data_IF_438318409361
#
_entry.id   IF_438318409361
#
_cell.length_a   1.000
_cell.length_b   1.000
_cell.length_c   1.000
_cell.angle_alpha   90.00
_cell.angle_beta   90.00
_cell.angle_gamma   90.00
#
_symmetry.space_group_name_H-M   'P 1'
#
loop_
_entity.id
_entity.type
_entity.pdbx_description
1 polymer ?
#
# COMPACT_ATOMS: atom_id res chain seq x y z
N UNK A 1 -13.41 27.58 42.88
CA UNK A 1 -12.89 26.65 42.53
C UNK A 1 -13.85 26.39 41.14
N UNK A 2 -13.69 27.13 40.26
CA UNK A 2 -14.24 27.06 38.41
C UNK A 2 -14.55 25.44 38.14
N UNK A 3 -15.44 24.94 38.02
CA UNK A 3 -16.26 23.92 37.73
C UNK A 3 -15.85 23.86 36.19
N UNK A 4 -14.84 23.12 35.57
CA UNK A 4 -14.44 22.53 34.44
C UNK A 4 -15.45 21.59 33.79
N UNK A 5 -16.53 22.42 33.31
CA UNK A 5 -17.13 21.67 32.26
C UNK A 5 -16.60 21.38 31.08
N UNK A 6 -16.10 20.37 31.08
CA UNK A 6 -15.35 19.85 29.41
C UNK A 6 -16.23 19.97 28.42
N UNK A 7 -16.18 20.75 27.53
CA UNK A 7 -16.97 20.74 26.36
C UNK A 7 -16.66 19.77 25.88
N UNK A 8 -17.89 18.89 26.02
CA UNK A 8 -17.69 17.34 24.84
C UNK A 8 -18.15 18.12 23.23
N UNK A 9 -16.89 18.58 22.95
CA UNK A 9 -16.62 18.85 21.46
C UNK A 9 -16.88 17.53 20.69
N UNK A 10 -18.31 16.84 20.51
CA UNK A 10 -18.56 15.60 19.44
C UNK A 10 -17.88 15.66 18.24
N UNK A 11 -17.24 14.50 18.30
CA UNK A 11 -15.98 14.28 17.46
C UNK A 11 -17.29 14.67 15.59
N UNK A 12 -16.19 15.19 14.80
CA UNK A 12 -16.61 15.62 13.78
C UNK A 12 -17.50 14.58 13.07
N UNK A 13 -18.19 14.86 12.08
CA UNK A 13 -19.29 13.66 11.28
C UNK A 13 -18.25 13.23 10.30
N UNK A 14 -18.27 11.91 9.85
CA UNK A 14 -17.24 11.35 9.49
C UNK A 14 -17.79 11.42 7.81
N UNK A 15 -17.62 12.84 7.25
CA UNK A 15 -17.37 13.22 5.93
C UNK A 15 -16.38 13.59 5.69
N UNK A 16 -16.45 13.26 4.22
CA UNK A 16 -15.34 13.03 3.36
C UNK A 16 -15.11 14.18 1.85
N UNK A 17 -16.47 14.26 1.80
CA UNK A 17 -16.97 14.39 0.43
C UNK A 17 -16.97 16.49 0.66
N UNK A 18 -16.72 16.63 -0.70
CA UNK A 18 -16.47 18.06 -0.70
C UNK A 18 -17.30 18.55 -1.99
N UNK A 19 -17.95 19.79 -1.91
CA UNK A 19 -18.54 19.85 -3.33
C UNK A 19 -17.79 20.88 -4.14
N UNK A 20 -16.68 20.89 -4.07
CA UNK A 20 -15.22 21.81 -4.45
C UNK A 20 -14.70 20.79 -5.57
N UNK A 21 -14.77 19.03 -5.40
CA UNK A 21 -14.25 18.12 -5.68
C UNK A 21 -15.43 17.91 -6.89
N UNK A 22 -16.64 18.08 -7.04
CA UNK A 22 -17.67 18.08 -7.75
C UNK A 22 -17.68 19.22 -8.86
N UNK A 23 -17.52 20.07 -8.22
CA UNK A 23 -17.19 21.64 -9.12
C UNK A 23 -16.06 21.49 -9.78
N UNK A 24 -14.80 20.94 -9.42
CA UNK A 24 -13.73 20.90 -10.44
C UNK A 24 -13.84 19.82 -11.71
N UNK A 25 -14.89 18.47 -10.93
CA UNK A 25 -14.79 17.98 -12.01
C UNK A 25 -15.76 18.09 -13.29
N UNK A 26 -16.69 19.03 -12.91
CA UNK A 26 -17.76 19.89 -13.75
C UNK A 26 -16.60 20.45 -14.88
N UNK A 27 -15.80 21.57 -14.11
CA UNK A 27 -15.26 22.43 -15.30
C UNK A 27 -14.64 21.55 -16.08
N UNK A 28 -13.44 20.62 -15.20
CA UNK A 28 -12.32 19.90 -16.15
C UNK A 28 -13.46 18.90 -17.03
N UNK A 29 -14.26 18.35 -16.80
CA UNK A 29 -15.27 17.89 -17.96
C UNK A 29 -15.96 18.84 -19.14
N UNK A 30 -16.46 20.14 -18.50
CA UNK A 30 -16.79 21.10 -19.79
C UNK A 30 -15.41 21.31 -20.39
N UNK A 31 -14.03 21.51 -20.20
CA UNK A 31 -12.89 21.69 -21.12
C UNK A 31 -12.54 20.79 -21.69
N UNK A 32 -13.28 19.48 -21.17
CA UNK A 32 -12.35 18.22 -22.00
C UNK A 32 -13.67 18.10 -23.53
N UNK A 33 -14.88 18.14 -22.82
CA UNK A 33 -15.91 18.50 -23.85
C UNK A 33 -15.43 19.70 -25.23
N UNK A 34 -15.14 20.68 -25.02
CA UNK A 34 -14.69 21.89 -25.29
C UNK A 34 -13.20 21.73 -26.59
N UNK A 35 -12.45 20.65 -26.36
CA UNK A 35 -11.09 20.20 -26.46
C UNK A 35 -9.93 20.90 -25.73
N UNK A 36 -10.34 21.23 -24.86
CA UNK A 36 -8.85 22.39 -24.58
C UNK A 36 -8.47 21.06 -23.37
N UNK A 37 -8.53 20.02 -23.06
CA UNK A 37 -8.14 19.26 -22.46
C UNK A 37 -7.45 17.91 -23.36
N UNK A 38 -6.37 17.19 -23.19
CA UNK A 38 -6.55 16.36 -24.18
C UNK A 38 -6.98 14.80 -23.31
N UNK A 39 -7.29 13.89 -24.27
CA UNK A 39 -7.68 12.54 -23.66
C UNK A 39 -6.91 11.67 -22.70
N UNK A 40 -5.80 11.97 -23.27
CA UNK A 40 -4.67 10.96 -21.99
C UNK A 40 -4.73 11.90 -20.38
N UNK A 41 -5.17 13.01 -20.74
CA UNK A 41 -4.75 14.13 -19.29
C UNK A 41 -6.19 13.91 -18.68
N UNK A 42 -7.13 14.11 -19.50
CA UNK A 42 -8.45 13.63 -18.63
C UNK A 42 -8.79 13.07 -18.28
N UNK A 43 -8.15 10.87 -18.97
CA UNK A 43 -7.99 10.36 -18.44
C UNK A 43 -7.33 9.92 -17.02
N UNK A 44 -6.38 10.54 -16.78
CA UNK A 44 -5.42 10.66 -16.11
C UNK A 44 -6.30 11.13 -14.45
N UNK A 45 -6.98 12.53 -14.73
CA UNK A 45 -7.48 13.41 -14.06
C UNK A 45 -8.91 12.51 -13.60
N UNK A 46 -9.67 11.48 -14.20
CA UNK A 46 -11.05 10.90 -14.50
C UNK A 46 -11.18 9.81 -12.92
N UNK A 47 -9.67 9.34 -13.65
CA UNK A 47 -8.94 8.17 -12.63
C UNK A 47 -8.44 8.18 -11.23
N UNK A 48 -8.32 9.56 -10.95
CA UNK A 48 -7.86 9.90 -9.47
C UNK A 48 -9.57 10.67 -9.02
N UNK A 49 -10.51 9.94 -9.56
CA UNK A 49 -11.70 10.56 -8.82
C UNK A 49 -12.67 9.11 -9.11
N UNK A 50 -11.90 8.17 -9.23
CA UNK A 50 -12.59 7.05 -9.05
C UNK A 50 -13.38 6.33 -10.29
N UNK A 51 -13.66 7.32 -11.24
CA UNK A 51 -14.43 6.83 -12.61
C UNK A 51 -13.44 6.49 -13.36
N UNK A 52 -13.84 5.04 -13.58
CA UNK A 52 -13.14 4.19 -14.93
C UNK A 52 -13.95 3.82 -16.40
N UNK A 53 -13.42 3.83 -17.55
CA UNK A 53 -14.08 3.37 -18.56
C UNK A 53 -14.39 1.55 -18.09
N UNK A 54 -15.55 1.43 -18.58
CA UNK A 54 -15.25 0.09 -18.77
C UNK A 54 -15.20 -0.28 -20.54
N UNK A 55 -15.37 -1.31 -20.46
CA UNK A 55 -15.16 -2.13 -22.32
C UNK A 55 -16.19 -1.52 -22.94
N UNK A 56 -17.33 -1.70 -22.08
CA UNK A 56 -18.91 -1.65 -22.74
C UNK A 56 -18.82 -0.38 -22.80
N UNK A 57 -19.58 0.08 -24.26
CA UNK A 57 -19.82 1.94 -24.44
C UNK A 57 -20.23 2.00 -23.71
N UNK A 58 -20.56 3.93 -23.39
CA UNK A 58 -21.47 4.91 -22.99
C UNK A 58 -21.77 4.31 -21.41
N UNK A 59 -20.74 3.61 -20.89
CA UNK A 59 -20.90 2.61 -19.46
C UNK A 59 -19.52 3.49 -18.30
N UNK A 60 -19.42 4.35 -17.18
CA UNK A 60 -18.22 4.17 -16.18
C UNK A 60 -18.21 3.63 -15.00
N UNK A 61 -17.69 2.68 -14.64
CA UNK A 61 -17.62 2.57 -12.77
C UNK A 61 -16.75 3.34 -12.40
N UNK A 62 -17.79 3.87 -11.50
CA UNK A 62 -17.74 5.00 -10.47
C UNK A 62 -16.97 3.90 -8.96
N UNK A 63 -16.16 3.92 -8.33
CA UNK A 63 -15.74 3.40 -7.34
C UNK A 63 -15.84 4.83 -6.02
N UNK A 64 -16.53 4.84 -5.21
CA UNK A 64 -16.64 5.36 -4.07
C UNK A 64 -15.57 5.10 -3.17
N UNK A 65 -14.83 5.96 -2.45
CA UNK A 65 -14.08 5.63 -1.28
C UNK A 65 -14.68 5.86 -0.21
N UNK A 66 -14.37 4.86 1.01
CA UNK A 66 -15.08 4.64 2.00
C UNK A 66 -14.12 4.21 3.01
N UNK A 67 -13.63 5.46 3.76
CA UNK A 67 -12.48 5.50 4.49
C UNK A 67 -12.53 4.19 6.06
N UNK A 68 -11.84 3.56 6.23
CA UNK A 68 -12.33 2.10 7.02
C UNK A 68 -13.38 1.03 6.68
N UNK A 69 -14.13 1.17 5.86
CA UNK A 69 -15.03 0.76 5.37
C UNK A 69 -15.92 0.89 6.07
N UNK A 70 -16.18 2.19 7.04
CA UNK A 70 -17.58 2.52 7.97
C UNK A 70 -18.43 3.55 6.90
N UNK A 71 -19.70 3.29 7.25
CA UNK A 71 -20.46 3.53 6.20
C UNK A 71 -22.05 4.18 7.34
N UNK A 72 -22.22 4.99 7.26
CA UNK A 72 -23.74 5.44 8.09
C UNK A 72 -24.89 4.55 7.29
N UNK A 73 -26.02 4.34 7.80
CA UNK A 73 -27.36 4.05 7.31
C UNK A 73 -27.98 4.85 6.44
N UNK A 74 -27.59 5.89 6.16
CA UNK A 74 -28.25 6.96 5.24
C UNK A 74 -27.24 7.06 3.88
N UNK A 75 -26.14 6.96 4.19
CA UNK A 75 -25.11 7.07 3.40
C UNK A 75 -25.43 5.27 2.20
N UNK A 76 -25.50 4.42 2.82
CA UNK A 76 -25.61 2.91 2.36
C UNK A 76 -27.26 3.02 1.10
N UNK A 77 -28.61 3.57 2.11
CA UNK A 77 -29.32 3.86 1.66
C UNK A 77 -29.23 5.04 0.20
N UNK A 78 -28.53 6.12 0.21
CA UNK A 78 -28.45 6.51 -0.90
C UNK A 78 -27.60 5.78 -1.68
N UNK A 79 -26.52 4.95 -1.73
CA UNK A 79 -26.10 3.77 -2.55
C UNK A 79 -27.00 3.44 -3.04
N UNK A 80 -28.02 2.54 -2.02
CA UNK A 80 -28.92 1.50 -2.90
C UNK A 80 -30.02 2.41 -3.91
N UNK A 81 -30.12 3.69 -3.47
CA UNK A 81 -30.98 4.53 -4.51
C UNK A 81 -29.92 4.56 -5.84
N UNK A 82 -28.93 5.13 -5.78
CA UNK A 82 -28.22 5.47 -7.28
C UNK A 82 -27.84 4.25 -7.72
N UNK A 83 -28.00 2.73 -7.09
CA UNK A 83 -27.53 1.43 -7.66
C UNK A 83 -28.75 1.05 -8.58
N UNK A 84 -30.28 1.65 -8.25
CA UNK A 84 -31.17 1.54 -8.76
C UNK A 84 -31.67 2.76 -10.00
N UNK A 85 -31.28 3.59 -9.83
CA UNK A 85 -31.58 4.68 -10.90
C UNK A 85 -30.48 4.77 -11.65
N UNK A 86 -29.41 4.82 -11.52
CA UNK A 86 -27.93 5.01 -12.14
C UNK A 86 -27.26 3.85 -12.94
N UNK A 87 -28.17 2.80 -11.97
CA UNK A 87 -27.31 1.36 -12.25
C UNK A 87 -27.90 0.25 -12.77
N UNK A 88 -27.67 -0.81 -12.31
CA UNK A 88 -28.59 -2.52 -12.88
C UNK A 88 -29.21 -3.02 -11.61
N UNK A 89 -28.98 -1.96 -10.96
CA UNK A 89 -30.18 -2.37 -9.39
C UNK A 89 -28.94 -3.34 -8.57
N UNK A 90 -27.53 -3.53 -8.34
CA UNK A 90 -26.63 -4.09 -7.95
C UNK A 90 -25.45 -3.46 -7.98
N UNK A 91 -24.77 -3.57 -6.49
CA UNK A 91 -23.26 -2.43 -6.71
C UNK A 91 -22.27 -3.45 -6.29
N UNK A 92 -21.22 -3.24 -6.16
CA UNK A 92 -19.93 -4.32 -5.91
C UNK A 92 -18.94 -3.53 -4.47
N UNK A 93 -19.04 -4.56 -3.05
CA UNK A 93 -18.07 -4.33 -2.64
C UNK A 93 -16.80 -5.04 -2.65
N UNK A 94 -15.80 -4.19 -2.13
CA UNK A 94 -14.60 -4.32 -3.09
C UNK A 94 -13.62 -5.21 -1.75
N UNK A 95 -12.53 -5.33 -2.09
CA UNK A 95 -11.41 -6.47 -1.28
C UNK A 95 -10.80 -5.14 -0.62
N UNK A 96 -10.87 -3.89 -0.50
CA UNK A 96 -10.45 -2.67 -0.14
C UNK A 96 -11.94 -1.80 1.00
N UNK A 97 -12.87 -3.00 1.30
CA UNK A 97 -14.41 -1.94 2.09
C UNK A 97 -14.73 -1.00 1.17
N UNK A 98 -14.11 -1.00 -0.03
CA UNK A 98 -15.48 0.36 -1.22
C UNK A 98 -16.11 -0.20 -1.73
N UNK A 99 -17.37 0.68 -2.02
CA UNK A 99 -18.22 0.07 -2.87
C UNK A 99 -17.84 0.82 -4.12
N UNK A 100 -18.50 0.02 -6.07
CA UNK A 100 -18.69 0.60 -6.76
C UNK A 100 -19.43 0.54 -7.56
N UNK A 101 -20.08 1.23 -7.91
CA UNK A 101 -21.33 1.99 -8.56
C UNK A 101 -21.45 2.83 -9.53
N UNK A 102 -22.44 3.34 -10.02
CA UNK A 102 -22.61 4.61 -11.30
C UNK A 102 -22.74 6.21 -10.78
N UNK A 103 -22.58 6.03 -9.64
CA UNK A 103 -23.00 7.77 -9.03
C UNK A 103 -22.52 7.62 -7.30
N UNK A 104 -22.27 8.62 -6.69
CA UNK A 104 -21.66 9.30 -5.72
C UNK A 104 -23.26 9.51 -4.75
N UNK A 105 -23.50 8.71 -3.68
CA UNK A 105 -24.36 9.53 -3.09
C UNK A 105 -23.67 10.04 -1.51
N UNK A 106 -23.53 11.10 -1.86
CA UNK A 106 -22.84 12.27 -0.99
C UNK A 106 -21.42 11.82 -0.59
N UNK A 107 -21.01 10.48 -1.17
CA UNK A 107 -19.74 9.90 -0.64
C UNK A 107 -18.33 10.11 -1.34
N UNK A 108 -16.86 10.73 -0.90
CA UNK A 108 -16.33 11.06 -1.77
C UNK A 108 -15.60 9.59 -2.82
N UNK A 109 -15.34 10.31 -4.37
CA UNK A 109 -14.38 9.38 -5.20
C UNK A 109 -13.36 10.32 -5.24
N UNK A 110 -12.59 11.10 -4.54
CA UNK A 110 -11.09 11.82 -4.39
C UNK A 110 -10.32 10.53 -4.07
N UNK A 111 -9.28 10.51 -5.16
CA UNK A 111 -8.04 9.59 -4.95
C UNK A 111 -8.40 8.14 -4.19
N UNK A 112 -9.87 7.79 -4.81
CA UNK A 112 -10.15 6.19 -5.03
C UNK A 112 -9.47 5.20 -5.96
N UNK A 113 -8.88 6.03 -7.05
CA UNK A 113 -8.16 5.37 -7.81
C UNK A 113 -7.43 5.93 -8.43
N UNK A 114 -6.49 5.67 -9.68
CA UNK A 114 -4.96 6.18 -9.74
C UNK A 114 -4.18 6.43 -9.20
N UNK A 115 -2.99 7.19 -9.26
CA UNK A 115 -1.48 6.76 -8.80
C UNK A 115 -1.32 7.97 -7.60
N UNK A 116 -2.27 7.69 -6.47
CA UNK A 116 -2.69 7.89 -5.29
C UNK A 116 -2.92 6.90 -3.89
N UNK A 117 -2.75 7.66 -2.71
CA UNK A 117 -3.24 6.42 -1.70
C UNK A 117 -4.56 6.21 -1.76
N UNK A 118 -4.57 4.95 -1.56
CA UNK A 118 -5.62 4.10 -1.77
C UNK A 118 -6.63 4.34 -0.50
N UNK A 119 -8.17 3.53 -0.63
CA UNK A 119 -8.85 3.51 0.53
C UNK A 119 -8.09 2.94 1.40
N UNK A 120 -7.76 3.74 2.95
CA UNK A 120 -7.19 3.22 3.85
C UNK A 120 -8.37 2.76 4.83
N UNK A 121 -7.85 1.22 5.02
CA UNK A 121 -8.70 -0.18 5.04
C UNK A 121 -8.69 -0.35 6.68
N UNK A 122 -9.08 -0.44 7.60
CA UNK A 122 -9.30 -1.05 9.11
C UNK A 122 -9.73 -2.44 8.97
N UNK A 123 -9.67 -2.58 10.26
CA UNK A 123 -9.89 -4.21 10.94
C UNK A 123 -11.11 -4.32 10.97
N UNK A 124 -12.21 -4.88 10.13
CA UNK A 124 -13.62 -4.77 10.11
C UNK A 124 -14.19 -5.07 11.65
N UNK A 125 -13.57 -5.23 12.15
CA UNK A 125 -14.08 -5.46 14.09
C UNK A 125 -13.53 -4.37 14.81
N UNK A 126 -12.99 -3.50 14.27
CA UNK A 126 -12.05 -2.44 15.03
C UNK A 126 -13.48 -1.55 15.89
N UNK A 127 -13.13 -1.10 16.89
CA UNK A 127 -14.17 -1.13 18.45
C UNK A 127 -14.63 -1.89 18.93
N UNK A 128 -14.84 -3.30 18.34
CA UNK A 128 -15.82 -3.99 19.06
C UNK A 128 -15.18 -5.86 19.37
N UNK A 129 -14.66 -5.58 18.55
CA UNK A 129 -12.93 -6.98 18.94
C UNK A 129 -12.61 -7.09 20.58
N UNK A 130 -13.13 -8.16 20.84
CA UNK A 130 -12.12 -8.51 22.14
C UNK A 130 -10.65 -8.88 22.03
N UNK A 131 -10.43 -9.28 21.19
CA UNK A 131 -9.26 -8.94 21.20
C UNK A 131 -7.99 -8.15 20.67
N UNK A 132 -8.55 -7.01 20.10
CA UNK A 132 -8.60 -5.72 19.88
C UNK A 132 -6.91 -5.41 20.92
N UNK A 133 -6.00 -4.67 21.36
CA UNK A 133 -5.88 -3.60 22.22
C UNK A 133 -6.05 -2.44 22.51
N UNK A 134 -6.18 -1.69 21.50
CA UNK A 134 -7.28 -0.69 21.25
C UNK A 134 -7.82 -0.39 20.07
N UNK A 135 -8.85 0.09 19.92
CA UNK A 135 -9.50 0.79 18.36
C UNK A 135 -8.43 1.53 17.64
N UNK A 136 -8.37 1.10 16.27
CA UNK A 136 -7.54 1.83 15.09
C UNK A 136 -8.37 2.34 14.49
N UNK A 137 -9.57 2.71 14.44
CA UNK A 137 -10.41 3.49 13.54
C UNK A 137 -10.14 5.00 13.70
N UNK A 138 -9.50 5.93 14.84
CA UNK A 138 -9.46 6.90 14.65
C UNK A 138 -8.24 7.46 13.87
N UNK A 139 -7.39 6.68 14.34
CA UNK A 139 -5.93 6.52 13.71
C UNK A 139 -6.34 6.39 11.81
N UNK A 140 -7.04 5.39 11.64
CA UNK A 140 -7.06 5.42 10.11
C UNK A 140 -7.87 6.52 9.14
N UNK A 141 -8.80 7.00 10.15
CA UNK A 141 -9.51 8.58 9.90
C UNK A 141 -8.82 9.34 10.23
N UNK A 142 -7.59 10.09 11.18
CA UNK A 142 -6.53 11.33 11.24
C UNK A 142 -5.64 10.98 9.87
N UNK A 143 -5.01 9.73 9.27
CA UNK A 143 -4.39 9.18 8.06
C UNK A 143 -5.22 9.42 7.28
N UNK A 144 -6.55 9.45 6.83
CA UNK A 144 -7.27 9.65 5.91
C UNK A 144 -7.57 11.22 5.26
N UNK A 145 -7.85 11.72 7.17
CA UNK A 145 -7.98 13.29 6.53
C UNK A 145 -6.58 14.02 6.31
N UNK A 146 -5.61 13.89 6.89
CA UNK A 146 -4.39 13.78 6.50
C UNK A 146 -3.95 13.50 5.19
N UNK A 147 -3.97 12.60 4.19
CA UNK A 147 -3.62 12.24 2.79
C UNK A 147 -4.58 12.59 1.90
N UNK A 148 -5.81 12.70 2.01
CA UNK A 148 -7.07 12.92 1.22
C UNK A 148 -6.37 14.42 0.54
N UNK A 149 -6.88 14.92 -0.70
CA UNK A 149 -6.67 16.17 -0.91
C UNK A 149 -4.91 16.55 -0.71
N UNK A 150 -3.95 15.72 -0.26
CA UNK A 150 -2.75 16.15 0.20
C UNK A 150 -1.67 16.06 -1.28
N UNK A 151 -1.52 17.41 -1.75
CA UNK A 151 -0.23 17.25 -2.48
C UNK A 151 0.86 16.28 -2.52
N UNK A 152 1.10 15.79 -1.69
CA UNK A 152 2.24 14.81 -1.44
C UNK A 152 1.50 13.37 -1.90
N UNK A 153 0.23 13.06 -2.31
CA UNK A 153 -0.54 12.04 -2.56
C UNK A 153 -0.94 12.05 -4.12
N UNK A 154 -0.73 13.39 -4.65
CA UNK A 154 -1.83 13.27 -6.13
C UNK A 154 -0.68 12.72 -7.71
N UNK A 155 0.06 12.81 -7.45
CA UNK A 155 0.95 12.06 -8.41
C UNK A 155 2.08 10.76 -7.88
N UNK A 156 1.68 10.21 -7.29
CA UNK A 156 2.65 8.97 -7.04
C UNK A 156 2.93 7.74 -8.33
N UNK A 157 4.64 7.59 -7.91
CA UNK A 157 5.15 6.64 -9.39
C UNK A 157 3.98 5.29 -9.06
N UNK A 158 3.50 5.27 -7.96
CA UNK A 158 2.01 4.31 -8.25
C UNK A 158 1.14 4.47 -7.60
N UNK A 159 0.16 3.29 -7.30
CA UNK A 159 -1.37 3.25 -6.70
C UNK A 159 -0.67 2.97 -5.06
N UNK A 160 -0.37 3.38 -4.18
CA UNK A 160 -0.36 2.77 -2.28
C UNK A 160 -1.13 2.74 -1.86
N UNK A 161 -1.01 1.52 -0.95
CA UNK A 161 -2.36 1.07 -0.19
C UNK A 161 -1.48 1.07 1.41
N UNK A 162 -2.33 1.77 2.70
CA UNK A 162 -2.29 1.79 3.72
C UNK A 162 -3.92 0.94 4.38
N UNK A 163 -3.20 -0.42 5.46
CA UNK A 163 -4.13 -0.91 6.14
C UNK A 163 -4.24 -1.07 7.45
N UNK A 164 -4.97 -0.60 8.51
CA UNK A 164 -4.80 -0.93 9.93
C UNK A 164 -5.30 -2.15 10.48
N UNK A 165 -5.07 -2.86 10.93
CA UNK A 165 -5.26 -4.06 11.79
C UNK A 165 -5.25 -3.90 13.48
N UNK A 166 -6.48 -3.84 14.03
CA UNK A 166 -6.99 -4.32 15.67
C UNK A 166 -6.20 -4.99 16.37
N UNK A 167 -5.94 -6.01 15.70
CA UNK A 167 -5.75 -7.34 16.62
C UNK A 167 -4.14 -7.60 15.96
N UNK A 168 -3.62 -8.49 16.89
CA UNK A 168 -2.08 -9.41 16.18
C UNK A 168 -2.49 -10.27 15.21
N UNK A 169 -3.69 -10.77 15.02
CA UNK A 169 -4.29 -12.14 13.92
C UNK A 169 -3.69 -10.89 12.60
N UNK A 170 -3.75 -9.64 12.43
CA UNK A 170 -3.87 -8.80 11.37
C UNK A 170 -4.72 -9.38 10.36
N UNK A 171 -5.89 -8.94 10.74
CA UNK A 171 -6.98 -9.29 9.67
C UNK A 171 -7.16 -8.25 8.63
N UNK A 172 -6.52 -7.20 8.27
CA UNK A 172 -6.86 -6.24 7.26
C UNK A 172 -5.51 -6.81 6.54
N UNK A 173 -4.78 -7.79 6.92
CA UNK A 173 -3.26 -8.26 5.75
C UNK A 173 -2.43 -7.07 5.71
N UNK A 174 -1.60 -6.27 6.58
CA UNK A 174 -0.96 -5.21 6.31
C UNK A 174 0.46 -5.97 6.03
N UNK A 175 0.56 -7.77 5.86
CA UNK A 175 1.75 -7.25 4.81
C UNK A 175 1.55 -7.47 3.80
N UNK A 176 0.36 -7.84 3.14
CA UNK A 176 0.00 -7.54 1.54
C UNK A 176 0.03 -5.76 0.96
N UNK A 177 0.18 -5.12 2.49
CA UNK A 177 0.12 -3.66 1.62
C UNK A 177 1.63 -2.84 1.74
N UNK A 178 1.13 -1.50 1.29
CA UNK A 178 3.02 -0.27 0.96
C UNK A 178 3.06 -0.28 2.76
N UNK A 179 2.00 0.24 3.17
CA UNK A 179 1.89 0.19 4.69
C UNK A 179 0.85 -0.68 5.38
N UNK A 180 1.67 -1.88 6.36
CA UNK A 180 0.30 -2.51 7.51
C UNK A 180 0.89 -1.72 8.79
N UNK A 181 -0.27 -1.15 9.34
CA UNK A 181 -0.21 -0.83 10.84
C UNK A 181 -0.91 -1.95 11.54
N UNK A 182 -0.30 -2.73 12.59
CA UNK A 182 -0.86 -3.37 13.65
C UNK A 182 -0.89 -3.00 15.13
N UNK A 183 -2.39 -3.06 15.65
CA UNK A 183 -2.35 -2.56 16.80
C UNK A 183 -1.24 -3.30 18.44
N UNK A 184 -0.52 -2.78 18.95
CA UNK A 184 0.59 -3.83 20.11
C UNK A 184 0.43 -3.24 20.80
N UNK A 185 0.26 -3.83 22.25
CA UNK A 185 0.90 -2.95 23.45
C UNK A 185 2.20 -3.67 24.04
N UNK A 186 2.47 -2.84 24.88
CA UNK A 186 3.70 -3.67 25.94
C UNK A 186 3.78 -3.35 27.23
N UNK A 187 4.44 -3.90 28.02
CA UNK A 187 4.50 -3.50 29.09
C UNK A 187 5.96 -2.72 29.62
N UNK A 188 6.24 -1.63 29.97
CA UNK A 188 7.33 -0.93 30.67
C UNK A 188 7.37 -0.38 32.03
N UNK A 189 8.01 -0.89 32.70
CA UNK A 189 8.35 -0.02 34.33
C UNK A 189 6.97 -0.64 34.99
N UNK A 190 5.99 -1.20 34.35
CA UNK A 190 4.83 -1.69 35.31
C UNK A 190 3.62 -0.60 34.44
N UNK A 191 3.98 0.36 33.39
CA UNK A 191 2.65 0.71 32.63
C UNK A 191 2.43 0.09 31.39
N UNK A 192 1.15 -0.45 30.69
CA UNK A 192 0.50 -0.67 29.99
C UNK A 192 1.02 0.68 28.32
N UNK A 193 1.78 0.54 27.59
CA UNK A 193 1.72 1.51 26.85
C UNK A 193 1.09 1.10 25.06
N UNK A 194 0.24 1.60 24.54
CA UNK A 194 -0.49 1.22 23.21
C UNK A 194 1.04 1.81 22.19
N UNK A 195 0.64 0.81 20.99
CA UNK A 195 1.45 1.38 19.88
C UNK A 195 1.29 0.32 18.77
N UNK A 196 2.17 0.37 17.93
CA UNK A 196 1.69 -0.39 16.54
C UNK A 196 3.23 -1.10 16.10
N UNK A 197 2.99 -2.41 15.56
CA UNK A 197 3.92 -2.91 14.38
C UNK A 197 3.34 -2.33 13.36
N UNK A 198 4.74 -1.77 12.68
CA UNK A 198 4.25 -0.98 11.19
C UNK A 198 5.39 -1.91 10.19
N UNK A 199 4.71 -2.19 8.94
CA UNK A 199 5.56 -2.95 8.29
C UNK A 199 5.46 -2.10 6.49
N UNK A 200 6.35 -2.57 5.81
CA UNK A 200 6.24 -1.86 4.55
C UNK A 200 6.70 -2.32 3.38
N UNK A 201 6.24 -2.26 2.15
CA UNK A 201 6.37 -2.56 0.57
C UNK A 201 5.84 -4.06 0.34
N UNK A 202 4.73 -4.01 1.34
CA UNK A 202 4.31 -5.07 1.00
C UNK A 202 3.43 -5.61 -0.63
N UNK A 203 2.97 -6.42 -1.67
CA UNK A 203 2.10 -6.43 -2.60
C UNK A 203 1.84 -7.41 -3.19
N UNK A 204 1.02 -7.60 -3.87
CA UNK A 204 0.54 -8.81 -4.50
C UNK A 204 0.42 -8.47 -5.92
N UNK A 205 1.73 -7.94 -6.47
CA UNK A 205 1.70 -8.08 -8.29
C UNK A 205 2.25 -9.55 -8.50
N UNK A 206 2.79 -9.18 -10.23
CA UNK A 206 3.00 -10.49 -10.83
C UNK A 206 4.33 -11.03 -10.03
N UNK A 207 5.00 -10.53 -9.29
CA UNK A 207 6.28 -11.00 -8.06
C UNK A 207 5.38 -10.45 -6.77
N UNK A 208 4.71 -11.39 -6.30
CA UNK A 208 4.43 -10.52 -4.64
C UNK A 208 5.47 -10.98 -3.70
N UNK A 209 5.49 -9.78 -3.10
CA UNK A 209 6.22 -9.89 -1.39
C UNK A 209 5.49 -9.20 -0.42
N UNK A 210 5.87 -9.90 1.07
CA UNK A 210 5.62 -9.68 1.55
C UNK A 210 6.26 -7.84 2.54
N UNK A 211 5.74 -7.78 3.12
CA UNK A 211 6.30 -6.69 3.69
C UNK A 211 7.10 -6.89 4.65
N UNK A 212 8.31 -6.19 5.23
CA UNK A 212 9.13 -6.09 5.69
C UNK A 212 9.17 -5.14 7.13
N UNK A 213 9.09 -5.48 8.22
CA UNK A 213 8.97 -4.62 9.48
C UNK A 213 10.03 -3.43 9.67
N UNK A 214 9.30 -2.15 9.47
CA UNK A 214 10.23 -1.21 9.83
C UNK A 214 10.20 -0.71 11.53
N UNK A 215 8.89 -0.84 12.02
CA UNK A 215 9.17 -1.02 13.47
C UNK A 215 8.02 -1.94 14.28
N UNK A 216 8.90 -2.61 14.81
CA UNK A 216 8.33 -3.59 15.65
C UNK A 216 7.55 -3.13 16.76
N UNK A 217 7.59 -1.63 17.48
CA UNK A 217 6.47 -0.60 18.36
C UNK A 217 6.94 0.71 17.89
N UNK A 218 5.90 0.72 17.50
CA UNK A 218 5.87 2.52 17.39
C UNK A 218 4.59 3.44 17.93
N UNK A 219 5.10 4.10 18.88
CA UNK A 219 4.09 5.07 19.60
C UNK A 219 3.14 6.08 18.64
N UNK A 220 1.77 5.92 19.28
CA UNK A 220 0.74 6.30 18.54
C UNK A 220 1.11 8.07 17.58
N UNK A 221 2.00 8.73 18.84
CA UNK A 221 1.92 9.75 18.26
C UNK A 221 2.87 9.80 16.94
N UNK A 222 3.86 9.05 16.84
CA UNK A 222 4.83 8.88 15.58
C UNK A 222 4.39 7.98 14.56
N UNK A 223 2.91 7.86 14.66
CA UNK A 223 2.43 6.98 13.41
C UNK A 223 2.20 7.74 12.11
N UNK A 224 1.32 9.13 12.59
CA UNK A 224 0.96 9.86 10.58
C UNK A 224 2.36 10.72 10.29
N UNK A 225 3.46 11.14 11.49
CA UNK A 225 4.54 11.69 10.47
C UNK A 225 5.63 10.47 9.89
N UNK A 226 5.49 9.10 10.15
CA UNK A 226 6.33 7.57 9.63
C UNK A 226 5.75 7.28 8.49
N UNK A 227 4.44 7.53 8.47
CA UNK A 227 3.18 6.99 7.42
C UNK A 227 3.70 7.95 6.23
N UNK A 228 4.07 9.41 6.24
CA UNK A 228 4.09 10.70 5.92
C UNK A 228 5.81 10.47 5.03
N UNK A 229 6.49 9.75 6.11
CA UNK A 229 7.59 9.91 5.27
C UNK A 229 7.97 8.19 4.32
N UNK A 230 7.21 7.48 4.71
CA UNK A 230 7.01 6.49 3.80
C UNK A 230 6.81 6.56 2.72
N UNK A 231 5.35 7.63 2.24
CA UNK A 231 4.64 8.08 1.41
C UNK A 231 6.04 9.18 0.38
N UNK A 232 6.80 10.08 1.34
CA UNK A 232 7.61 11.16 0.58
C UNK A 232 8.79 9.97 -0.04
N UNK A 233 9.05 9.28 0.68
CA UNK A 233 10.62 8.25 0.16
C UNK A 233 9.88 7.67 -0.96
N UNK A 234 8.78 6.90 -1.30
CA UNK A 234 7.99 6.34 -2.32
C UNK A 234 7.96 7.39 -3.79
N UNK A 235 7.51 7.98 -3.57
CA UNK A 235 7.61 9.50 -4.29
C UNK A 235 8.91 9.99 -5.17
N UNK A 236 9.39 10.14 -3.88
CA UNK A 236 11.13 10.57 -4.60
C UNK A 236 11.69 9.75 -5.32
N UNK A 237 11.71 8.36 -4.82
CA UNK A 237 12.71 7.13 -5.13
C UNK A 237 11.80 6.25 -5.99
N UNK A 238 10.52 6.14 -5.99
CA UNK A 238 9.74 5.08 -7.00
C UNK A 238 9.76 5.35 -8.43
N UNK A 239 10.58 3.75 -9.33
CA UNK A 239 10.39 4.29 -10.95
C UNK A 239 9.23 4.68 -11.57
N UNK A 240 9.22 5.69 -12.33
CA UNK A 240 8.07 6.70 -13.29
C UNK A 240 8.42 6.12 -14.16
N UNK A 241 9.52 5.64 -15.15
CA UNK A 241 9.32 5.68 -16.14
C UNK A 241 9.03 3.66 -16.97
N UNK A 242 8.88 2.98 -15.44
CA UNK A 242 8.34 1.16 -15.92
C UNK A 242 7.38 0.75 -14.84
N UNK A 243 6.13 0.83 -15.32
CA UNK A 243 4.60 0.78 -15.18
C UNK A 243 5.08 -0.53 -14.26
N UNK A 244 5.57 -1.54 -14.61
CA UNK A 244 5.50 -2.89 -13.64
C UNK A 244 6.67 -2.71 -12.89
N UNK A 245 7.60 -1.38 -12.62
CA UNK A 245 8.37 -1.48 -11.46
C UNK A 245 7.88 -0.34 -10.69
N UNK A 246 7.32 0.52 -11.06
CA UNK A 246 6.48 1.79 -10.33
C UNK A 246 6.28 1.25 -8.67
N UNK A 247 6.18 0.42 -8.24
CA UNK A 247 5.22 -0.23 -7.02
C UNK A 247 6.70 0.08 -5.88
N UNK A 248 6.16 0.02 -4.66
CA UNK A 248 7.02 1.03 -3.72
C UNK A 248 7.31 -0.50 -3.05
N UNK A 249 7.31 -1.85 -3.41
CA UNK A 249 8.24 -2.79 -2.99
C UNK A 249 9.48 -2.67 -3.67
N UNK A 250 9.49 -2.46 -4.97
CA UNK A 250 10.55 -2.50 -5.79
C UNK A 250 11.20 -1.54 -5.63
N UNK A 251 10.73 -0.47 -5.35
CA UNK A 251 11.78 0.82 -4.51
C UNK A 251 12.44 0.36 -3.51
N UNK A 252 12.01 -0.14 -2.47
CA UNK A 252 12.04 -0.42 -1.11
C UNK A 252 13.23 -1.54 -1.09
N UNK A 253 13.25 -2.70 -2.30
CA UNK A 253 13.95 -4.15 -2.57
C UNK A 253 15.73 -2.82 -2.61
N UNK A 254 15.45 -2.40 -3.48
CA UNK A 254 16.41 -1.35 -4.42
C UNK A 254 17.21 -0.35 -2.94
N UNK A 255 16.60 0.13 -2.47
CA UNK A 255 17.22 0.76 -1.06
C UNK A 255 17.67 -0.18 -0.37
N UNK A 256 17.15 -1.13 -0.05
CA UNK A 256 17.70 -2.26 1.05
C UNK A 256 19.08 -2.83 0.75
N UNK A 257 18.95 -3.06 -0.97
CA UNK A 257 20.04 -3.53 -1.36
C UNK A 257 21.11 -2.62 -1.23
N UNK A 258 20.89 -1.51 -1.78
CA UNK A 258 21.91 -0.04 -1.86
C UNK A 258 22.58 -0.13 0.23
N UNK A 259 21.19 0.03 0.89
CA UNK A 259 21.75 -0.05 2.68
C UNK A 259 22.90 -1.19 2.55
N UNK A 260 22.48 -2.51 2.46
CA UNK A 260 23.39 -3.03 2.87
C UNK A 260 24.53 -3.13 1.92
N UNK A 261 24.60 -3.15 0.87
CA UNK A 261 26.37 -2.64 -0.04
C UNK A 261 27.03 -1.80 0.41
N UNK A 262 26.56 -0.63 1.21
CA UNK A 262 26.96 0.94 1.82
C UNK A 262 27.41 -0.24 3.59
N UNK A 263 26.80 -1.08 4.02
CA UNK A 263 27.51 -1.45 5.43
C UNK A 263 28.25 -2.57 5.22
N UNK A 264 27.99 -3.65 4.49
CA UNK A 264 29.08 -4.11 3.87
C UNK A 264 30.53 -3.41 3.85
N UNK A 265 30.34 -2.30 2.70
CA UNK A 265 31.90 -1.91 2.41
C UNK A 265 31.49 -0.85 3.68
N UNK A 266 31.22 -0.49 4.60
CA UNK A 266 31.73 0.51 5.67
C UNK A 266 32.58 -0.74 6.70
N UNK A 267 31.54 -2.03 6.41
CA UNK A 267 32.24 -2.99 7.64
C UNK A 267 33.96 -3.25 7.52
N UNK A 268 34.23 -3.72 5.58
CA UNK A 268 35.07 -4.08 5.00
C UNK A 268 36.05 -3.26 5.07
N UNK A 269 35.96 -1.62 4.90
CA UNK A 269 36.61 -0.79 5.44
C UNK A 269 37.22 -0.41 6.48
N UNK A 270 36.43 -0.86 8.26
CA UNK A 270 36.71 -1.32 9.22
C UNK A 270 37.87 -2.39 9.40
N UNK A 271 37.42 -3.29 8.96
CA UNK A 271 38.19 -4.54 8.70
C UNK A 271 39.43 -5.00 8.52
N UNK A 272 39.93 -3.54 7.86
CA UNK A 272 41.08 -3.56 7.18
C UNK A 272 42.30 -4.47 7.99
N UNK A 273 42.85 -5.24 7.40
CA UNK A 273 44.35 -6.25 8.73
C UNK A 273 45.18 -5.47 8.91
N UNK A 274 45.65 -6.13 9.98
CA UNK A 274 47.25 -5.49 10.51
C UNK A 274 48.24 -6.03 9.07
N UNK A 275 48.88 -5.61 9.22
CA UNK A 275 50.39 -5.92 8.53
C UNK A 275 50.43 -7.04 7.80
N UNK A 276 50.81 -6.89 6.48
CA UNK A 276 51.87 -7.86 5.34
C UNK A 276 52.57 -8.22 6.72
N UNK A 277 53.13 -9.15 7.37
CA UNK A 277 55.06 -9.67 7.72
C UNK A 277 54.85 -10.87 6.64
N UNK A 278 55.79 -10.42 6.17
CA UNK A 278 56.63 -11.32 4.88
C UNK A 278 57.20 -12.49 6.09
N UNK A 279 56.70 -13.32 5.62
CA UNK A 279 57.27 -15.02 6.18
C UNK A 279 58.41 -15.07 5.47
N UNK A 280 59.41 -15.58 5.06
CA UNK A 280 60.35 -16.02 4.63
C UNK A 280 59.88 -17.35 3.97
N UNK A 281 60.50 -17.93 3.26
CA UNK A 281 60.98 -19.34 2.43
C UNK A 281 60.86 -20.35 4.02
N UNK A 282 59.94 -21.55 4.00
CA UNK A 282 61.17 -22.63 5.11
C UNK A 282 60.33 -23.90 4.14
N UNK A 283 61.02 -24.46 3.37
CA UNK A 283 61.04 -25.82 2.21
C UNK A 283 61.60 -26.62 3.43
N UNK A 284 60.85 -28.16 2.77
CA UNK A 284 61.17 -29.78 3.36
C UNK A 284 59.65 -30.04 3.87
N UNK A 285 58.61 -30.76 2.88
CA UNK A 285 58.70 -32.38 2.89
C UNK A 285 58.01 -32.81 3.69
N UNK A 286 56.55 -33.51 3.65
CA UNK A 286 56.42 -34.85 3.67
C UNK A 286 55.40 -34.99 3.11
N UNK A 287 55.47 -36.19 2.40
CA UNK A 287 54.05 -36.86 1.12
C UNK A 287 53.48 -37.81 2.11
N UNK A 288 51.99 -37.84 1.98
CA UNK A 288 51.39 -38.87 1.71
C UNK A 288 49.64 -38.45 1.99
N UNK A 289 48.66 -39.57 1.31
CA UNK A 289 48.28 -39.70 -0.03
C UNK A 289 46.99 -39.07 -0.49
N UNK A 290 46.52 -39.13 -1.81
CA UNK A 290 45.10 -38.41 -2.13
C UNK A 290 44.21 -38.96 -2.10
N UNK A 291 43.12 -39.07 -1.43
CA UNK A 291 42.16 -39.99 -2.10
C UNK A 291 41.44 -39.45 -3.53
N UNK A 292 40.55 -40.64 -4.03
CA UNK A 292 41.17 -40.47 -5.64
C UNK A 292 39.08 -39.75 -6.17
N UNK A 293 39.33 -39.27 -7.11
CA UNK A 293 38.03 -38.35 -7.93
C UNK A 293 37.34 -39.66 -8.12
N UNK A 294 35.86 -39.43 -7.78
CA UNK A 294 34.73 -39.82 -7.89
C UNK A 294 33.97 -39.49 -9.58
N UNK A 295 34.46 -40.87 -10.27
CA UNK A 295 34.01 -40.27 -11.69
C UNK A 295 32.87 -40.14 -12.15
N UNK A 296 32.41 -40.28 -13.66
CA UNK A 296 31.33 -39.52 -14.09
C UNK A 296 30.36 -39.71 -14.61
N UNK A 297 29.06 -38.88 -14.85
CA UNK A 297 27.36 -38.72 -14.71
C UNK A 297 27.25 -39.95 -15.98
N UNK A 298 26.43 -40.78 -15.87
CA UNK A 298 25.82 -41.33 -16.81
C UNK A 298 24.58 -40.88 -17.38
N UNK A 299 24.21 -40.45 -18.60
CA UNK A 299 23.40 -39.93 -19.25
C UNK A 299 22.47 -40.91 -19.80
N UNK A 300 20.96 -41.02 -19.73
CA UNK A 300 20.07 -41.44 -20.96
C UNK A 300 19.85 -40.60 -21.87
N UNK A 301 19.47 -41.23 -22.89
CA UNK A 301 19.27 -40.31 -24.05
C UNK A 301 17.67 -40.99 -24.87
N UNK A 302 17.48 -39.98 -25.62
CA UNK A 302 16.39 -40.01 -26.58
C UNK A 302 14.63 -39.89 -25.50
N UNK A 303 13.95 -38.94 -26.32
CA UNK A 303 12.12 -38.97 -26.39
C UNK A 303 11.94 -37.62 -27.37
N UNK A 304 12.05 -37.67 -28.24
CA UNK A 304 11.28 -36.35 -29.37
C UNK A 304 10.00 -36.73 -29.08
N UNK A 305 9.00 -36.15 -28.69
CA UNK A 305 7.71 -35.96 -29.93
C UNK A 305 7.18 -34.12 -28.85
N UNK A 306 7.55 -33.47 -30.68
CA UNK A 306 6.72 -32.58 -30.87
C UNK A 306 4.67 -32.39 -30.82
N UNK A 307 4.35 -31.12 -30.25
CA UNK A 307 3.41 -31.16 -30.51
C UNK A 307 2.85 -29.68 -29.97
N UNK A 308 2.66 -29.22 -31.31
CA UNK A 308 2.41 -27.95 -31.92
C UNK A 308 0.71 -27.54 -31.10
N UNK A 309 0.30 -27.07 -30.54
CA UNK A 309 -1.48 -26.33 -30.39
C UNK A 309 -0.99 -25.06 -30.69
N UNK A 310 -1.45 -24.19 -31.97
CA UNK A 310 -2.67 -23.37 -32.67
C UNK A 310 -2.92 -22.49 -32.05
N UNK A 311 -3.38 -21.40 -32.62
CA UNK A 311 -3.55 -19.88 -32.66
C UNK A 311 -4.94 -20.07 -32.60
N UNK A 312 -5.90 -19.21 -31.81
CA UNK A 312 -7.37 -18.11 -32.44
C UNK A 312 -8.71 -18.88 -32.34
N UNK A 313 -9.47 -18.05 -32.29
CA UNK A 313 -10.37 -16.92 -32.15
C UNK A 313 -11.38 -16.68 -31.62
N UNK A 314 -11.79 -15.58 -30.82
CA UNK A 314 -13.12 -14.54 -30.83
C UNK A 314 -13.30 -13.90 -30.19
#
# INVERSE_FOLDING_TARGET
>A
MPTDEAVKTKAPARRFASEKDLEEFVTTLEAYERGEVAPDQFKTFRLTRGIYGQRQDDVQMIRVKIPQGVLGGDQLRALAVVARTHSRGFGHVTTRQNVQSLETAGLTTREACGNTVRNITACPMAGVCTDEPFDVTPYGEALTRFFLRNPICQALPRKFKIALSGCPTDCSMGAMHDIGVIARTRVVDGAREIGFKVVIGGGLSVSPQNAWVLHEFLPPDRLLPVCEAVVRVFDRTGNRKNKGQGRSTRSWRRSRRRATRRSAAASARTSGRPGRRRRRTCTRASRAPACPPSGPGRRPTRGRSARRATRWPS
#
